data_IF_994942744600
#
_entry.id   IF_994942744600
#
_cell.length_a   1.000
_cell.length_b   1.000
_cell.length_c   1.000
_cell.angle_alpha   90.00
_cell.angle_beta   90.00
_cell.angle_gamma   90.00
#
_symmetry.space_group_name_H-M   'P 1'
#
loop_
_entity.id
_entity.type
_entity.pdbx_description
1 polymer ?
#
# COMPACT_ATOMS: atom_id res chain seq x y z
N UNK A 1 2.24 36.32 11.88
CA UNK A 1 2.13 35.17 13.20
C UNK A 1 1.70 33.83 12.50
N UNK A 2 2.30 32.47 12.18
CA UNK A 2 1.77 31.72 11.43
C UNK A 2 -0.28 31.99 11.35
N UNK A 3 -0.52 31.64 10.21
CA UNK A 3 -1.84 31.58 9.72
C UNK A 3 -2.03 30.02 10.61
N UNK A 4 -2.79 29.89 11.78
CA UNK A 4 -3.54 29.02 12.92
C UNK A 4 -3.86 28.52 12.14
N UNK A 5 -5.67 28.81 11.72
CA UNK A 5 -6.13 28.22 10.75
C UNK A 5 -6.17 27.07 9.59
N UNK A 6 -5.19 27.79 8.87
CA UNK A 6 -4.09 27.10 7.66
C UNK A 6 -3.57 25.66 8.05
N UNK A 7 -2.64 25.83 9.64
CA UNK A 7 -1.94 24.69 9.95
C UNK A 7 -3.09 23.93 10.66
N UNK A 8 -3.92 24.22 11.56
CA UNK A 8 -4.98 23.25 11.80
C UNK A 8 -5.36 22.68 10.41
N UNK A 9 -6.17 23.21 9.55
CA UNK A 9 -6.52 22.42 8.58
C UNK A 9 -5.19 21.24 7.39
N UNK A 10 -4.04 21.89 7.72
CA UNK A 10 -2.62 20.80 7.34
C UNK A 10 -2.75 19.43 8.32
N UNK A 11 -2.92 19.89 9.07
CA UNK A 11 -2.92 18.72 10.33
C UNK A 11 -3.65 17.70 10.15
N UNK A 12 -5.29 18.46 10.12
CA UNK A 12 -6.26 17.20 9.99
C UNK A 12 -6.42 16.70 8.69
N UNK A 13 -5.98 17.30 7.67
CA UNK A 13 -5.28 16.51 6.17
C UNK A 13 -4.51 15.48 6.49
N UNK A 14 -3.51 15.14 7.33
CA UNK A 14 -2.70 14.55 7.43
C UNK A 14 -1.37 15.19 6.92
N UNK A 15 -1.31 16.12 6.93
CA UNK A 15 0.08 16.78 6.19
C UNK A 15 1.36 16.89 7.37
N UNK A 16 2.35 16.52 6.88
CA UNK A 16 3.25 16.86 7.85
C UNK A 16 4.00 18.17 7.24
N UNK A 17 3.50 19.43 8.68
CA UNK A 17 4.01 20.83 8.16
C UNK A 17 5.52 20.50 8.82
N UNK A 18 6.33 19.78 9.20
CA UNK A 18 7.57 20.19 9.54
C UNK A 18 8.34 18.42 9.65
N UNK A 19 9.68 18.78 9.03
CA UNK A 19 10.20 17.51 9.10
C UNK A 19 11.71 17.64 9.00
N UNK A 20 12.68 16.70 9.00
CA UNK A 20 13.74 17.09 9.10
C UNK A 20 14.30 16.14 8.27
N UNK A 21 15.22 16.93 7.05
CA UNK A 21 15.80 16.60 5.98
C UNK A 21 16.98 15.65 6.12
N UNK A 22 17.28 15.36 4.89
CA UNK A 22 18.30 14.23 4.81
C UNK A 22 19.73 14.63 5.33
N UNK A 23 20.01 15.69 5.56
CA UNK A 23 20.86 16.31 6.24
C UNK A 23 20.40 16.56 7.59
N UNK A 24 19.73 16.49 8.21
CA UNK A 24 19.76 16.52 9.65
C UNK A 24 19.10 17.98 10.14
N UNK A 25 18.43 18.79 9.06
CA UNK A 25 18.20 19.95 8.90
C UNK A 25 16.31 19.98 9.16
N UNK A 26 16.04 20.92 10.01
CA UNK A 26 14.49 20.99 10.50
C UNK A 26 14.01 22.00 9.27
N UNK A 27 13.49 21.56 8.36
CA UNK A 27 12.22 22.02 7.61
C UNK A 27 10.88 22.62 8.17
N UNK A 28 10.26 23.44 7.38
CA UNK A 28 9.07 23.34 7.91
C UNK A 28 8.26 23.76 6.15
N UNK A 29 7.44 23.58 6.01
CA UNK A 29 6.15 23.61 4.32
C UNK A 29 5.95 25.36 4.41
N UNK A 30 6.48 26.36 3.44
CA UNK A 30 6.03 27.30 3.35
C UNK A 30 3.97 27.61 3.13
N UNK A 31 3.34 28.37 3.55
CA UNK A 31 2.10 28.09 3.26
C UNK A 31 1.70 28.32 1.98
N UNK A 32 2.04 29.19 0.71
CA UNK A 32 1.97 29.23 -0.50
C UNK A 32 1.98 27.74 -0.95
N UNK A 33 3.09 26.79 -0.41
CA UNK A 33 3.23 25.01 -0.57
C UNK A 33 1.80 24.63 -0.32
N UNK A 34 1.66 24.68 1.34
CA UNK A 34 0.88 24.31 2.05
C UNK A 34 -1.01 24.22 0.90
N UNK A 35 -1.18 25.54 0.70
CA UNK A 35 -2.13 25.67 0.33
C UNK A 35 -2.31 25.30 -1.30
N UNK A 36 -1.53 24.87 -2.22
CA UNK A 36 -1.75 23.93 -3.07
C UNK A 36 -1.62 22.99 -2.89
N UNK A 37 -0.91 22.33 -1.78
CA UNK A 37 -0.95 20.97 -1.64
C UNK A 37 -2.67 20.67 -0.83
N UNK A 38 -3.18 21.41 -0.14
CA UNK A 38 -4.22 21.24 0.36
C UNK A 38 -5.23 20.82 -0.72
N UNK A 39 -5.08 22.22 -1.80
CA UNK A 39 -6.16 22.07 -2.79
C UNK A 39 -5.85 21.05 -3.57
N UNK A 40 -4.99 20.72 -4.25
CA UNK A 40 -4.48 19.00 -4.84
C UNK A 40 -5.74 18.03 -4.14
N UNK A 41 -5.35 17.95 -2.96
CA UNK A 41 -5.69 16.97 -2.01
C UNK A 41 -7.40 16.92 -1.86
N UNK A 42 -8.16 17.93 -2.52
CA UNK A 42 -9.42 18.53 -2.80
C UNK A 42 -9.92 19.15 -1.33
N UNK A 43 -8.93 19.97 -0.73
CA UNK A 43 -9.39 20.94 0.80
C UNK A 43 -8.68 22.34 0.16
N UNK A 44 -9.85 23.03 -0.41
CA UNK A 44 -9.70 24.50 -0.96
C UNK A 44 -8.88 25.31 0.40
N UNK A 45 -7.96 25.83 0.64
CA UNK A 45 -7.45 26.93 0.83
C UNK A 45 -7.17 28.20 0.73
N UNK A 46 -7.52 29.11 -0.26
CA UNK A 46 -7.12 29.80 -0.70
C UNK A 46 -7.89 31.26 0.14
N UNK A 47 -8.36 30.67 1.40
CA UNK A 47 -8.72 31.93 1.88
C UNK A 47 -9.51 31.60 3.56
N UNK A 48 -9.87 32.37 4.27
CA UNK A 48 -10.24 32.15 5.54
C UNK A 48 -11.92 31.46 5.18
N UNK A 49 -12.14 31.90 4.50
CA UNK A 49 -13.51 31.06 4.41
C UNK A 49 -13.57 29.59 3.95
N UNK A 50 -12.68 29.42 3.09
CA UNK A 50 -12.61 28.25 2.12
C UNK A 50 -11.59 27.09 3.32
N UNK A 51 -10.69 27.76 4.47
CA UNK A 51 -10.38 27.03 5.00
C UNK A 51 -11.13 26.59 6.28
N UNK A 52 -12.24 27.38 6.28
CA UNK A 52 -13.14 27.19 7.59
C UNK A 52 -13.84 26.39 6.80
N UNK A 53 -14.52 26.24 5.54
CA UNK A 53 -15.63 25.62 5.16
C UNK A 53 -14.79 23.72 4.66
N UNK A 54 -13.77 24.21 4.57
CA UNK A 54 -12.61 22.62 4.23
C UNK A 54 -12.40 22.06 5.50
N UNK A 55 -12.22 22.81 6.57
CA UNK A 55 -12.05 21.93 8.37
C UNK A 55 -13.92 21.44 8.32
N UNK A 56 -14.48 21.93 8.19
CA UNK A 56 -16.26 21.55 8.50
C UNK A 56 -16.34 20.45 7.36
N UNK A 57 -15.89 20.03 6.37
CA UNK A 57 -15.72 19.18 5.83
C UNK A 57 -14.95 17.72 6.25
N UNK A 58 -13.87 18.19 6.18
CA UNK A 58 -13.12 17.38 6.99
C UNK A 58 -13.72 16.59 8.47
N UNK A 59 -14.34 17.24 9.18
CA UNK A 59 -14.84 17.04 10.73
C UNK A 59 -16.43 16.31 10.61
N UNK A 60 -16.66 16.63 9.51
CA UNK A 60 -18.21 15.74 8.74
C UNK A 60 -18.11 14.43 7.94
N UNK A 61 -16.41 14.78 7.42
CA UNK A 61 -16.26 12.95 6.98
C UNK A 61 -15.61 12.35 8.08
N UNK A 62 -15.22 12.79 9.46
CA UNK A 62 -14.11 12.26 10.44
C UNK A 62 -15.40 11.86 11.66
N UNK A 63 -16.25 12.58 11.45
CA UNK A 63 -17.77 12.56 12.48
C UNK A 63 -18.49 11.69 11.97
N UNK A 64 -18.83 11.17 10.87
CA UNK A 64 -18.95 10.33 10.07
C UNK A 64 -18.74 8.50 11.10
N UNK A 65 -19.86 8.00 11.94
CA UNK A 65 -19.57 6.45 11.94
C UNK A 65 -19.86 5.69 10.60
N UNK A 66 -19.18 6.06 9.83
CA UNK A 66 -19.54 5.40 8.44
C UNK A 66 -18.14 4.28 8.95
N UNK A 67 -18.81 2.99 8.86
CA UNK A 67 -18.11 1.89 8.53
C UNK A 67 -17.37 2.37 7.81
N UNK A 68 -15.84 2.24 7.43
CA UNK A 68 -14.84 2.14 6.42
C UNK A 68 -15.16 0.57 5.53
N UNK A 69 -15.09 0.82 4.10
CA UNK A 69 -15.44 -0.06 2.54
C UNK A 69 -14.09 -1.15 3.54
N UNK A 70 -12.91 -0.73 4.11
CA UNK A 70 -12.58 -2.10 4.77
C UNK A 70 -11.67 -1.68 5.81
N UNK A 71 -11.84 -2.34 6.68
CA UNK A 71 -10.69 -2.78 8.33
C UNK A 71 -9.82 -4.04 7.64
N UNK A 72 -8.34 -3.45 8.36
CA UNK A 72 -7.28 -4.62 8.54
C UNK A 72 -7.30 -4.89 10.07
N UNK A 73 -6.75 -6.03 9.82
CA UNK A 73 -6.31 -6.02 11.66
C UNK A 73 -5.29 -7.66 11.26
N UNK A 74 -4.33 -7.68 12.69
CA UNK A 74 -3.38 -8.72 12.43
C UNK A 74 -3.65 -9.94 12.51
N UNK A 75 -3.34 -11.26 12.32
CA UNK A 75 -3.44 -12.35 12.35
C UNK A 75 -3.40 -12.60 14.25
N UNK A 76 -4.70 -13.24 14.85
CA UNK A 76 -4.62 -13.48 16.29
C UNK A 76 -5.10 -12.20 17.03
N UNK A 77 -5.26 -11.48 16.36
CA UNK A 77 -6.01 -10.17 17.20
C UNK A 77 -7.08 -9.86 16.72
N UNK A 78 -8.03 -9.28 18.38
CA UNK A 78 -9.04 -9.06 17.77
C UNK A 78 -9.10 -8.27 17.12
N UNK A 79 -10.29 -7.50 16.38
CA UNK A 79 -10.84 -6.05 16.12
C UNK A 79 -11.90 -5.24 16.78
N UNK A 80 -11.70 -4.51 17.23
CA UNK A 80 -12.33 -3.44 17.75
C UNK A 80 -13.55 -2.86 16.97
N UNK A 81 -14.45 -3.14 16.95
CA UNK A 81 -15.84 -2.30 16.67
C UNK A 81 -16.77 -1.75 17.12
N UNK A 82 -16.37 -1.62 18.14
CA UNK A 82 -17.46 -0.70 19.18
C UNK A 82 -18.27 0.34 18.48
N UNK A 83 -17.34 1.61 18.20
CA UNK A 83 -17.68 2.64 17.38
C UNK A 83 -18.72 2.24 16.29
N UNK A 84 -18.79 1.24 15.64
CA UNK A 84 -20.21 0.60 14.84
C UNK A 84 -21.28 -0.14 15.24
N UNK A 85 -20.82 -1.53 16.03
CA UNK A 85 -21.84 -2.29 16.11
C UNK A 85 -21.69 -2.33 17.82
N UNK A 86 -23.25 -3.42 18.07
CA UNK A 86 -23.12 -3.48 19.73
C UNK A 86 -22.51 -4.37 20.11
N UNK A 87 -22.40 -4.75 21.16
CA UNK A 87 -22.11 -6.31 21.75
C UNK A 87 -22.79 -7.05 21.42
N UNK A 88 -22.05 -8.34 21.15
CA UNK A 88 -22.64 -9.55 20.74
C UNK A 88 -23.80 -9.79 19.16
N UNK A 89 -22.98 -8.70 18.80
CA UNK A 89 -23.85 -8.61 16.73
C UNK A 89 -23.50 -9.69 16.38
N UNK A 90 -24.36 -10.09 16.12
CA UNK A 90 -23.89 -11.38 14.66
C UNK A 90 -23.48 -10.82 13.34
N UNK A 91 -22.13 -11.70 13.46
CA UNK A 91 -21.56 -11.68 11.79
C UNK A 91 -21.55 -12.30 11.10
N UNK A 92 -22.08 -12.75 9.52
CA UNK A 92 -21.60 -13.46 9.20
C UNK A 92 -20.48 -13.06 7.84
N UNK A 93 -19.31 -14.21 8.19
CA UNK A 93 -18.21 -14.17 7.35
C UNK A 93 -18.30 -15.10 6.12
N UNK A 94 -18.30 -14.03 4.61
CA UNK A 94 -17.76 -15.28 4.00
C UNK A 94 -16.07 -15.24 3.87
N UNK A 95 -15.67 -15.98 3.98
CA UNK A 95 -14.27 -16.38 3.60
C UNK A 95 -13.45 -16.24 2.36
N UNK A 96 -12.10 -15.93 1.93
CA UNK A 96 -11.67 -15.57 0.40
C UNK A 96 -11.80 -16.84 -0.33
N UNK A 97 -11.60 -18.13 0.71
CA UNK A 97 -11.91 -19.41 -0.29
C UNK A 97 -13.30 -19.93 -0.52
N UNK A 98 -14.69 -18.91 -0.40
CA UNK A 98 -16.01 -19.02 -0.49
C UNK A 98 -16.50 -19.54 0.36
N UNK A 99 -15.79 -20.10 1.63
CA UNK A 99 -16.55 -20.75 2.37
C UNK A 99 -17.44 -19.80 3.73
N UNK A 100 -17.94 -20.14 4.13
CA UNK A 100 -19.02 -19.49 5.29
C UNK A 100 -18.80 -19.40 6.50
N UNK A 101 -18.86 -18.75 7.92
CA UNK A 101 -18.61 -19.27 8.96
C UNK A 101 -19.39 -17.71 9.68
N UNK A 102 -20.59 -17.90 10.25
CA UNK A 102 -21.32 -17.34 11.41
C UNK A 102 -20.52 -17.27 12.49
N UNK A 103 -19.77 -15.65 13.30
CA UNK A 103 -19.45 -15.18 14.17
C UNK A 103 -20.35 -14.22 14.82
N UNK A 104 -19.76 -13.96 16.24
CA UNK A 104 -20.35 -12.78 17.11
C UNK A 104 -19.50 -12.27 17.51
N UNK A 105 -19.59 -10.89 17.87
CA UNK A 105 -18.87 -10.14 18.32
C UNK A 105 -18.70 -10.65 19.75
N UNK A 106 -17.58 -9.60 20.45
CA UNK A 106 -17.73 -10.05 22.08
C UNK A 106 -18.30 -8.87 22.90
N UNK A 107 -18.35 -9.51 24.34
CA UNK A 107 -18.97 -8.19 25.32
C UNK A 107 -18.63 -6.78 25.32
N UNK A 108 -17.37 -6.39 24.71
CA UNK A 108 -16.77 -4.93 24.32
C UNK A 108 -16.81 -4.80 22.48
N UNK A 109 -17.79 -5.55 21.95
CA UNK A 109 -17.84 -5.71 20.28
C UNK A 109 -16.48 -5.42 19.70
N UNK A 110 -15.82 -6.14 20.11
CA UNK A 110 -14.80 -6.85 18.92
C UNK A 110 -15.13 -8.04 18.49
N UNK A 111 -14.68 -7.63 17.13
CA UNK A 111 -14.43 -9.47 16.32
C UNK A 111 -13.91 -10.43 17.05
N UNK A 112 -13.86 -11.49 17.61
CA UNK A 112 -12.97 -12.31 18.10
C UNK A 112 -11.93 -12.72 16.83
N UNK A 113 -10.73 -12.68 17.45
CA UNK A 113 -9.12 -13.00 16.60
C UNK A 113 -10.03 -15.08 16.11
N UNK A 114 -9.03 -15.24 14.75
CA UNK A 114 -9.30 -17.16 14.53
C UNK A 114 -9.63 -16.59 12.75
N UNK A 115 -9.91 -15.90 12.43
CA UNK A 115 -10.26 -15.26 10.45
C UNK A 115 -8.72 -15.69 10.49
N UNK A 116 -8.65 -16.71 9.54
CA UNK A 116 -7.19 -17.04 8.00
C UNK A 116 -6.65 -15.57 7.62
N UNK A 117 -5.28 -15.68 7.54
CA UNK A 117 -5.18 -14.75 6.72
C UNK A 117 -5.36 -14.35 5.32
N UNK A 118 -6.17 -13.55 4.75
CA UNK A 118 -6.64 -13.30 3.74
C UNK A 118 -7.52 -11.80 3.64
N UNK A 119 -8.51 -11.90 2.48
CA UNK A 119 -9.52 -10.80 2.15
C UNK A 119 -10.72 -11.25 2.79
N UNK A 120 -11.83 -11.03 3.39
CA UNK A 120 -13.02 -11.34 3.50
C UNK A 120 -14.12 -10.65 3.70
N UNK A 121 -15.35 -10.70 3.02
CA UNK A 121 -16.55 -10.10 3.58
C UNK A 121 -17.12 -10.13 4.51
N UNK A 122 -17.51 -9.18 5.25
CA UNK A 122 -18.40 -9.17 6.64
C UNK A 122 -19.70 -8.60 6.16
N UNK A 123 -20.73 -9.07 7.37
CA UNK A 123 -21.83 -8.82 7.15
C UNK A 123 -22.46 -8.77 8.60
N UNK A 124 -22.99 -7.47 9.25
CA UNK A 124 -23.26 -7.09 10.87
C UNK A 124 -24.47 -6.44 10.30
N UNK A 125 -25.50 -6.27 10.57
CA UNK A 125 -26.99 -6.02 10.75
C UNK A 125 -27.12 -5.79 9.03
N UNK A 126 -27.39 -4.66 8.88
CA UNK A 126 -27.29 -3.97 7.74
C UNK A 126 -26.08 -4.11 6.45
N UNK A 127 -24.95 -3.74 7.45
CA UNK A 127 -23.90 -3.04 6.69
C UNK A 127 -22.58 -4.19 6.57
N UNK A 128 -22.54 -4.09 5.08
CA UNK A 128 -21.18 -4.71 4.87
C UNK A 128 -19.65 -4.53 4.37
N UNK A 129 -18.37 -5.38 4.86
CA UNK A 129 -17.16 -4.56 4.67
C UNK A 129 -16.13 -5.53 3.94
N UNK A 130 -14.81 -5.17 4.01
CA UNK A 130 -14.13 -5.89 3.63
C UNK A 130 -13.63 -5.77 4.85
N UNK A 131 -12.60 -7.26 5.81
CA UNK A 131 -11.91 -7.60 6.25
C UNK A 131 -10.43 -8.46 5.91
N UNK A 132 -9.56 -7.41 5.85
CA UNK A 132 -8.24 -7.88 5.15
C UNK A 132 -7.08 -8.34 6.15
N UNK A 133 -6.71 -9.61 6.89
CA UNK A 133 -6.45 -10.41 7.96
C UNK A 133 -4.81 -10.42 8.01
N UNK A 134 -3.92 -9.47 8.19
CA UNK A 134 -2.63 -9.28 7.62
C UNK A 134 -1.85 -10.28 8.37
N UNK A 135 -1.29 -11.40 8.36
CA UNK A 135 -0.08 -12.19 8.95
C UNK A 135 0.65 -11.15 9.56
N UNK A 136 1.31 -11.12 10.39
CA UNK A 136 2.35 -10.57 12.00
C UNK A 136 3.75 -9.85 11.51
N UNK A 137 4.19 -10.96 10.15
CA UNK A 137 5.40 -10.75 9.66
C UNK A 137 5.19 -10.99 8.26
N UNK A 138 6.27 -10.44 7.33
CA UNK A 138 6.40 -10.51 6.18
C UNK A 138 7.11 -11.87 5.88
N UNK A 139 6.63 -12.38 4.38
CA UNK A 139 7.34 -13.98 4.20
C UNK A 139 8.95 -13.34 3.83
N UNK A 140 9.98 -14.38 4.01
CA UNK A 140 11.26 -13.55 4.29
C UNK A 140 12.50 -15.12 4.15
N UNK A 141 13.58 -14.31 3.76
CA UNK A 141 14.73 -15.92 3.38
C UNK A 141 14.94 -17.23 3.87
N UNK A 142 14.50 -16.55 5.21
CA UNK A 142 14.66 -17.70 6.35
C UNK A 142 13.57 -18.64 6.02
N UNK A 143 12.21 -18.16 5.52
CA UNK A 143 11.23 -19.26 5.33
C UNK A 143 11.73 -19.67 3.51
N UNK A 144 12.01 -18.83 2.70
CA UNK A 144 12.44 -19.62 1.46
C UNK A 144 13.87 -20.29 1.40
N UNK A 145 14.59 -20.36 2.45
CA UNK A 145 15.94 -21.09 2.54
C UNK A 145 15.56 -22.36 3.64
N UNK A 146 14.47 -22.28 4.37
CA UNK A 146 14.19 -23.31 5.35
C UNK A 146 15.16 -22.62 6.57
N UNK A 147 15.81 -22.22 6.69
CA UNK A 147 16.83 -21.76 7.50
C UNK A 147 17.08 -20.23 8.00
N UNK A 148 17.16 -21.05 9.54
CA UNK A 148 16.59 -19.36 10.77
C UNK A 148 17.20 -17.89 10.85
N UNK A 149 18.59 -18.47 10.11
CA UNK A 149 19.96 -17.43 10.07
C UNK A 149 20.10 -17.50 8.09
N UNK A 150 19.30 -17.55 6.83
CA UNK A 150 19.81 -17.65 5.72
C UNK A 150 21.55 -16.56 5.73
N UNK A 151 22.18 -17.53 5.19
CA UNK A 151 23.60 -16.87 4.25
C UNK A 151 23.04 -16.34 2.93
N UNK A 152 22.26 -16.28 2.51
CA UNK A 152 22.40 -16.60 1.05
C UNK A 152 22.54 -15.11 0.39
N UNK A 153 23.19 -15.49 -1.16
CA UNK A 153 23.49 -14.35 -1.95
C UNK A 153 23.02 -14.34 -3.14
N UNK A 154 22.52 -12.96 -4.19
CA UNK A 154 22.05 -12.69 -5.15
C UNK A 154 22.77 -11.87 -6.30
N UNK A 155 22.18 -11.86 -7.15
CA UNK A 155 22.71 -10.64 -8.00
C UNK A 155 21.62 -9.89 -8.55
N UNK A 156 22.24 -8.80 -8.82
CA UNK A 156 20.99 -7.84 -9.22
C UNK A 156 21.68 -7.40 -11.13
N UNK A 157 20.34 -6.81 -11.63
CA UNK A 157 20.58 -7.02 -13.18
C UNK A 157 19.79 -6.08 -13.53
N UNK A 158 19.85 -5.06 -14.51
CA UNK A 158 19.29 -4.32 -15.33
C UNK A 158 18.79 -5.30 -16.46
N UNK A 159 17.52 -5.70 -16.53
CA UNK A 159 16.98 -6.46 -17.37
C UNK A 159 17.32 -6.04 -19.20
N UNK A 160 16.99 -4.91 -19.20
CA UNK A 160 17.14 -4.02 -20.57
C UNK A 160 18.62 -4.24 -20.90
N UNK A 161 19.51 -4.46 -20.00
CA UNK A 161 20.98 -4.21 -20.21
C UNK A 161 21.73 -5.59 -20.67
N UNK A 162 20.80 -7.06 -20.31
CA UNK A 162 21.11 -8.27 -20.51
C UNK A 162 21.37 -8.32 -22.43
N UNK A 163 22.03 -9.38 -22.68
CA UNK A 163 22.34 -9.60 -23.83
C UNK A 163 22.38 -11.37 -24.44
N UNK A 164 21.77 -11.72 -25.29
CA UNK A 164 22.02 -13.12 -25.67
C UNK A 164 21.07 -13.10 -27.47
N UNK A 165 22.42 -13.99 -27.69
CA UNK A 165 21.97 -13.89 -29.71
C UNK A 165 20.69 -13.77 -29.99
N UNK A 166 20.41 -13.30 -30.84
CA UNK A 166 19.10 -12.83 -31.88
C UNK A 166 18.40 -11.68 -31.44
N UNK A 167 18.54 -11.29 -29.88
CA UNK A 167 18.07 -9.90 -29.02
C UNK A 167 18.10 -8.98 -29.94
N UNK A 168 16.89 -7.88 -30.08
CA UNK A 168 16.82 -6.75 -30.83
C UNK A 168 18.07 -5.72 -30.06
N UNK A 169 19.16 -5.70 -29.42
CA UNK A 169 20.02 -4.87 -28.99
C UNK A 169 19.70 -5.01 -27.42
N UNK A 170 18.56 -5.14 -26.86
CA UNK A 170 18.35 -5.50 -25.16
C UNK A 170 18.05 -6.46 -24.87
N UNK A 171 17.89 -6.73 -23.11
CA UNK A 171 17.70 -7.92 -23.07
C UNK A 171 16.03 -8.32 -22.93
N UNK A 172 15.75 -9.13 -22.72
CA UNK A 172 14.49 -9.78 -22.86
C UNK A 172 14.11 -10.65 -21.55
N UNK A 173 12.91 -11.63 -21.43
CA UNK A 173 12.47 -12.65 -20.71
C UNK A 173 13.68 -14.08 -20.87
N UNK A 174 14.16 -14.59 -22.14
CA UNK A 174 15.01 -15.34 -22.14
C UNK A 174 16.16 -14.61 -21.96
N UNK A 175 16.80 -13.72 -21.57
CA UNK A 175 18.34 -13.01 -21.12
C UNK A 175 17.98 -13.00 -19.88
N UNK A 176 16.98 -13.00 -19.06
CA UNK A 176 16.89 -13.23 -17.89
C UNK A 176 16.53 -14.45 -17.49
N UNK A 177 16.44 -15.35 -17.69
CA UNK A 177 16.32 -16.36 -17.38
C UNK A 177 17.31 -17.21 -17.66
N UNK A 178 18.10 -16.92 -18.66
CA UNK A 178 19.62 -17.60 -18.93
C UNK A 178 20.68 -17.14 -18.51
N UNK A 179 20.25 -16.08 -17.38
CA UNK A 179 21.38 -15.27 -16.14
C UNK A 179 20.63 -16.17 -15.02
N UNK A 180 19.39 -16.21 -14.46
CA UNK A 180 19.00 -16.39 -13.41
C UNK A 180 19.42 -18.12 -13.73
N UNK A 181 19.62 -19.11 -14.74
CA UNK A 181 19.82 -20.27 -14.19
C UNK A 181 21.41 -20.31 -14.58
N UNK A 182 22.16 -19.56 -14.99
CA UNK A 182 23.41 -19.83 -14.62
C UNK A 182 24.08 -18.83 -13.52
N UNK A 183 23.50 -18.73 -12.87
CA UNK A 183 23.47 -17.52 -11.32
C UNK A 183 23.07 -18.63 -10.27
N UNK A 184 21.78 -20.05 -10.89
CA UNK A 184 21.75 -20.86 -9.67
C UNK A 184 22.67 -21.79 -10.07
N UNK A 185 23.09 -22.07 -10.63
CA UNK A 185 24.37 -23.17 -11.28
C UNK A 185 25.42 -22.77 -10.17
N UNK A 186 25.49 -21.50 -10.03
CA UNK A 186 27.12 -20.89 -9.15
C UNK A 186 26.73 -21.13 -7.54
N UNK A 187 24.82 -20.94 -6.94
CA UNK A 187 24.52 -21.21 -5.61
C UNK A 187 24.03 -19.74 -5.26
N UNK A 188 23.74 -18.66 -6.76
CA UNK A 188 22.82 -17.86 -6.28
C UNK A 188 21.18 -18.32 -5.69
N UNK A 189 20.45 -17.93 -4.53
CA UNK A 189 19.23 -17.81 -3.91
C UNK A 189 18.38 -16.75 -4.49
N UNK A 190 18.80 -15.53 -5.42
CA UNK A 190 18.37 -14.61 -5.45
C UNK A 190 18.78 -13.80 -6.50
N UNK A 191 17.63 -13.09 -7.30
CA UNK A 191 17.91 -12.24 -8.91
C UNK A 191 16.87 -11.01 -8.25
N UNK A 192 17.60 -10.02 -8.18
CA UNK A 192 16.99 -8.49 -7.64
C UNK A 192 16.83 -8.50 -9.46
N UNK A 193 15.95 -7.74 -9.91
CA UNK A 193 15.45 -7.41 -11.23
C UNK A 193 15.19 -5.42 -11.49
N UNK A 194 15.40 -4.97 -12.21
CA UNK A 194 14.84 -3.65 -12.85
C UNK A 194 13.48 -3.92 -13.24
N UNK A 195 12.29 -3.23 -12.57
CA UNK A 195 10.71 -2.90 -12.99
C UNK A 195 10.59 -3.31 -14.22
N UNK A 196 9.66 -4.55 -15.16
CA UNK A 196 9.21 -4.66 -15.87
C UNK A 196 8.03 -3.56 -15.88
N UNK A 197 7.07 -3.42 -15.33
CA UNK A 197 5.76 -2.59 -15.65
C UNK A 197 5.79 -1.84 -16.95
N UNK A 198 4.45 -1.92 -17.49
CA UNK A 198 4.16 -1.54 -18.64
C UNK A 198 5.08 -0.21 -19.03
N UNK A 199 5.24 0.24 -20.23
CA UNK A 199 5.53 1.25 -20.53
C UNK A 199 4.53 2.43 -22.39
N UNK A 200 4.98 2.91 -21.96
CA UNK A 200 4.08 3.36 -23.36
C UNK A 200 4.50 3.10 -24.34
N UNK A 201 3.26 3.16 -25.27
CA UNK A 201 3.28 2.61 -26.64
C UNK A 201 3.77 3.88 -27.30
N UNK A 202 3.55 5.01 -27.59
CA UNK A 202 4.04 6.15 -28.74
C UNK A 202 4.92 7.28 -27.80
N UNK A 203 5.27 6.75 -26.86
CA UNK A 203 6.56 7.91 -25.67
C UNK A 203 7.89 7.29 -25.94
N UNK A 204 8.31 7.27 -27.54
CA UNK A 204 9.69 6.50 -27.33
C UNK A 204 10.62 6.69 -26.10
N UNK A 205 10.46 8.51 -25.94
CA UNK A 205 11.89 9.08 -25.55
C UNK A 205 11.70 8.63 -23.75
N UNK A 206 10.46 7.81 -23.45
CA UNK A 206 10.53 7.61 -21.67
C UNK A 206 10.35 6.61 -21.75
N UNK A 207 11.66 5.93 -21.33
CA UNK A 207 12.63 4.83 -20.96
C UNK A 207 13.14 4.91 -19.99
N UNK A 208 12.80 5.27 -18.48
CA UNK A 208 12.83 4.75 -17.66
C UNK A 208 11.86 3.96 -16.64
N UNK A 209 12.40 3.10 -16.15
CA UNK A 209 11.39 1.77 -16.02
C UNK A 209 10.87 2.26 -14.39
N UNK A 210 11.65 3.49 -14.05
CA UNK A 210 10.32 4.10 -12.77
C UNK A 210 9.36 5.00 -12.94
N UNK A 211 9.28 5.15 -13.80
CA UNK A 211 8.23 6.22 -14.94
C UNK A 211 7.21 5.55 -15.79
N UNK A 212 6.63 4.81 -15.61
CA UNK A 212 5.82 3.57 -15.73
C UNK A 212 4.10 4.32 -16.45
N UNK A 213 3.73 3.76 -17.29
CA UNK A 213 2.29 4.12 -17.40
C UNK A 213 1.41 3.27 -16.33
N UNK A 214 1.64 1.83 -16.30
CA UNK A 214 1.39 1.09 -15.11
C UNK A 214 1.85 0.33 -14.48
N UNK A 215 1.81 0.30 -13.08
CA UNK A 215 2.40 -0.93 -12.17
C UNK A 215 1.90 -2.59 -12.19
N UNK A 216 1.00 -1.94 -12.95
CA UNK A 216 0.05 -3.72 -12.50
C UNK A 216 -0.02 -4.80 -14.03
N UNK A 217 0.30 -4.03 -15.14
CA UNK A 217 0.65 -4.82 -15.94
C UNK A 217 2.55 -4.88 -16.67
N UNK A 218 2.97 -6.17 -17.79
CA UNK A 218 3.68 -5.44 -17.97
C UNK A 218 4.71 -5.37 -19.07
N UNK A 219 5.61 -4.72 -19.65
CA UNK A 219 5.95 -3.88 -20.37
C UNK A 219 6.27 -5.27 -21.56
N UNK A 220 5.28 -5.45 -23.12
CA UNK A 220 5.34 -6.28 -23.69
C UNK A 220 6.91 -6.65 -24.57
N UNK A 221 7.52 -5.60 -24.67
CA UNK A 221 8.79 -5.36 -25.05
C UNK A 221 9.80 -6.31 -24.13
N UNK A 222 9.68 -6.92 -23.08
CA UNK A 222 10.48 -8.32 -22.90
C UNK A 222 9.76 -9.56 -23.34
N UNK A 223 8.11 -9.83 -23.96
CA UNK A 223 7.72 -10.55 -24.06
C UNK A 223 8.59 -11.88 -24.56
#
# INVERSE_FOLDING_TARGET
>A
MPDLPLLQLAERAGLAVDWVDANGRPQRVSEPVLRRVLAGLGHPAADDTAIANSLKALEKAHDARHLPPLLTVDQYQPLDLALYFAAHSRCEAQLEDGSRQTLQLDGAAALPAGLPVGYHQLHIDASAFTLAVAPARCYSLADALDTPHPRGWGVSAQVYSLRRPGDGGFGDCLALEALARSAAERGADALAISPLHAMFTRNHPSYSPYSPSSRLFFNSLYA
#
